data_IF_823608689393
#
_entry.id   IF_823608689393
#
_cell.length_a   1.000
_cell.length_b   1.000
_cell.length_c   1.000
_cell.angle_alpha   90.00
_cell.angle_beta   90.00
_cell.angle_gamma   90.00
#
_symmetry.space_group_name_H-M   'P 1'
#
loop_
_entity.id
_entity.type
_entity.pdbx_description
1 polymer ?
#
# COMPACT_ATOMS: atom_id res chain seq x y z
N UNK A 1 4.43 58.78 -28.09
CA UNK A 1 5.31 58.26 -27.21
C UNK A 1 4.18 57.49 -26.68
N UNK A 2 3.48 56.15 -26.79
CA UNK A 2 2.48 55.19 -25.93
C UNK A 2 3.53 54.67 -24.87
N UNK A 3 3.17 54.68 -23.42
CA UNK A 3 3.92 53.32 -22.67
C UNK A 3 3.61 52.41 -22.56
N UNK A 4 4.13 51.17 -22.82
CA UNK A 4 3.92 49.97 -22.88
C UNK A 4 3.28 49.78 -21.66
N UNK A 5 2.02 48.84 -21.87
CA UNK A 5 1.89 48.38 -20.23
C UNK A 5 2.99 47.51 -19.20
N UNK A 6 3.11 48.11 -18.05
CA UNK A 6 3.90 47.06 -17.29
C UNK A 6 2.89 46.32 -16.81
N UNK A 7 3.27 44.88 -16.82
CA UNK A 7 2.53 44.12 -16.51
C UNK A 7 2.96 43.84 -15.28
N UNK A 8 1.65 43.95 -14.46
CA UNK A 8 1.75 43.58 -12.85
C UNK A 8 1.77 41.98 -12.34
N UNK A 9 2.93 42.02 -11.85
CA UNK A 9 2.90 40.22 -11.56
C UNK A 9 1.76 40.18 -10.36
N UNK A 10 0.71 39.37 -10.56
CA UNK A 10 -0.07 39.15 -10.08
C UNK A 10 0.50 38.76 -8.25
N UNK A 11 0.25 38.71 -7.35
CA UNK A 11 0.96 37.99 -5.69
C UNK A 11 0.24 36.68 -5.79
N UNK A 12 0.65 35.57 -6.24
CA UNK A 12 0.26 34.67 -6.03
C UNK A 12 0.15 34.58 -4.24
N UNK A 13 -0.88 34.49 -3.32
CA UNK A 13 -1.39 34.63 -2.17
C UNK A 13 -1.38 32.95 -2.30
N UNK A 14 -0.12 32.14 -1.98
CA UNK A 14 -0.53 30.49 -1.48
C UNK A 14 -0.96 30.43 0.11
N UNK A 15 -2.29 30.44 0.29
CA UNK A 15 -2.90 30.10 1.48
C UNK A 15 -2.49 29.18 2.07
N UNK A 16 -1.70 29.11 2.86
CA UNK A 16 -0.93 27.86 3.78
C UNK A 16 -2.14 27.72 4.99
N UNK A 17 -2.34 26.24 4.93
CA UNK A 17 -3.25 25.65 5.95
C UNK A 17 -2.43 25.69 7.62
N UNK A 18 -3.39 26.15 8.89
CA UNK A 18 -2.82 26.50 9.74
C UNK A 18 -2.52 24.86 10.31
N UNK A 19 -1.45 25.17 11.71
CA UNK A 19 -1.28 23.91 11.99
C UNK A 19 -2.00 23.30 13.16
N UNK A 20 -3.34 24.23 13.39
CA UNK A 20 -4.82 23.73 14.10
C UNK A 20 -6.17 23.54 13.16
N UNK A 21 -5.61 23.97 12.04
CA UNK A 21 -6.41 23.11 10.26
C UNK A 21 -6.34 21.78 10.43
N UNK A 22 -4.88 21.89 10.30
CA UNK A 22 -3.94 20.49 10.22
C UNK A 22 -4.18 19.16 11.16
N UNK A 23 -4.16 19.83 12.11
CA UNK A 23 -4.27 18.79 13.39
C UNK A 23 -5.87 18.09 13.92
N UNK A 24 -6.51 19.28 13.21
CA UNK A 24 -8.47 18.88 13.28
C UNK A 24 -8.75 17.91 12.64
N UNK A 25 -7.66 18.33 10.91
CA UNK A 25 -8.00 17.31 9.66
C UNK A 25 -7.78 15.89 10.42
N UNK A 26 -6.68 16.12 10.99
CA UNK A 26 -6.02 14.15 10.96
C UNK A 26 -6.50 13.75 12.14
N UNK A 27 -7.77 14.90 13.17
CA UNK A 27 -8.23 13.92 14.22
C UNK A 27 -9.30 13.35 13.33
N UNK A 28 -10.20 13.96 12.81
CA UNK A 28 -11.50 13.87 12.12
C UNK A 28 -10.98 12.63 10.86
N UNK A 29 -9.69 12.60 10.21
CA UNK A 29 -9.48 11.51 9.64
C UNK A 29 -9.47 10.51 10.31
N UNK A 30 -9.03 10.24 11.49
CA UNK A 30 -8.83 9.42 12.96
C UNK A 30 -9.82 8.46 13.07
N UNK A 31 -10.90 9.17 13.16
CA UNK A 31 -12.31 8.72 13.58
C UNK A 31 -12.98 7.96 12.02
N UNK A 32 -12.71 8.69 11.10
CA UNK A 32 -12.98 8.02 9.62
C UNK A 32 -12.36 6.49 9.48
N UNK A 33 -11.66 6.27 9.86
CA UNK A 33 -10.61 5.26 9.85
C UNK A 33 -11.35 4.14 10.93
N UNK A 34 -11.18 4.56 11.95
CA UNK A 34 -11.57 3.87 13.50
C UNK A 34 -13.38 2.97 13.11
N UNK A 35 -13.98 4.10 12.74
CA UNK A 35 -15.28 3.46 12.36
C UNK A 35 -15.28 2.55 11.38
N UNK A 36 -14.38 2.59 10.34
CA UNK A 36 -14.31 1.85 9.14
C UNK A 36 -13.07 1.05 8.48
N UNK A 37 -12.25 0.58 9.54
CA UNK A 37 -11.36 -0.18 9.33
C UNK A 37 -11.71 -1.69 9.22
N UNK A 38 -10.63 -2.55 7.99
CA UNK A 38 -9.85 -1.99 7.34
C UNK A 38 -10.44 -0.97 6.38
N UNK A 39 -9.95 0.00 5.96
CA UNK A 39 -10.26 0.93 4.93
C UNK A 39 -9.02 1.02 3.44
N UNK A 40 -9.03 1.50 2.56
CA UNK A 40 -8.31 2.45 1.53
C UNK A 40 -8.26 3.64 1.45
N UNK A 41 -7.15 3.94 1.39
CA UNK A 41 -6.81 5.69 1.65
C UNK A 41 -7.84 6.62 0.45
N UNK A 42 -8.05 5.15 -0.94
CA UNK A 42 -9.53 6.04 -1.70
C UNK A 42 -10.41 6.44 -1.10
N UNK A 43 -10.92 5.02 0.15
CA UNK A 43 -12.35 5.62 0.97
C UNK A 43 -12.39 6.71 1.55
N UNK A 44 -11.21 6.56 2.54
CA UNK A 44 -10.69 7.72 3.46
C UNK A 44 -11.03 8.57 2.61
N UNK A 45 -10.78 9.37 1.80
CA UNK A 45 -10.74 10.41 1.17
C UNK A 45 -12.19 10.80 0.57
N UNK A 46 -12.55 9.51 0.20
CA UNK A 46 -14.21 9.78 -0.17
C UNK A 46 -15.28 9.82 0.88
N UNK A 47 -14.99 9.43 2.16
CA UNK A 47 -15.37 9.78 2.99
C UNK A 47 -15.16 11.15 4.08
N UNK A 48 -13.63 11.53 3.88
CA UNK A 48 -13.34 12.95 4.19
C UNK A 48 -14.03 14.44 3.35
N UNK A 49 -14.12 13.78 2.24
CA UNK A 49 -15.16 14.29 0.96
C UNK A 49 -16.22 14.19 1.52
N UNK A 50 -17.22 13.38 1.64
CA UNK A 50 -18.33 13.63 2.15
C UNK A 50 -18.80 14.34 3.14
N UNK A 51 -18.14 14.74 4.15
CA UNK A 51 -17.87 15.35 5.78
C UNK A 51 -17.25 16.44 5.55
N UNK A 52 -17.01 17.05 4.34
CA UNK A 52 -16.64 18.58 4.16
C UNK A 52 -15.35 18.39 4.18
N UNK A 53 -14.61 17.72 5.01
CA UNK A 53 -12.86 18.13 5.47
C UNK A 53 -12.09 18.25 4.60
N UNK A 54 -12.34 17.53 3.11
CA UNK A 54 -11.33 18.19 2.01
C UNK A 54 -12.54 18.07 0.52
N UNK A 55 -11.58 18.57 -0.50
CA UNK A 55 -12.00 18.91 -1.61
C UNK A 55 -11.61 18.02 -2.35
N UNK A 56 -12.95 17.67 -2.95
CA UNK A 56 -12.96 16.89 -3.99
C UNK A 56 -12.22 17.13 -5.18
N UNK A 57 -10.62 17.38 -4.92
CA UNK A 57 -9.59 17.43 -6.01
C UNK A 57 -8.66 16.92 -5.59
N UNK A 58 -8.14 16.56 -6.87
CA UNK A 58 -6.37 15.75 -6.50
C UNK A 58 -5.48 16.48 -5.70
N UNK A 59 -5.27 17.86 -5.25
CA UNK A 59 -5.09 18.67 -4.63
C UNK A 59 -5.42 18.07 -2.83
N UNK A 60 -6.82 17.97 -2.88
CA UNK A 60 -7.42 17.30 -1.53
C UNK A 60 -7.37 15.84 -1.23
N UNK A 61 -6.80 15.10 -2.73
CA UNK A 61 -6.48 13.50 -2.22
C UNK A 61 -4.75 13.69 -1.66
N UNK A 62 -4.37 14.19 -1.94
CA UNK A 62 -2.46 14.54 -1.83
C UNK A 62 -2.24 15.04 -0.93
N UNK A 63 -3.37 15.75 0.38
CA UNK A 63 -3.25 16.17 1.36
C UNK A 63 -3.56 14.84 2.36
N UNK A 64 -4.68 14.56 2.01
CA UNK A 64 -4.99 13.04 2.71
C UNK A 64 -3.87 12.05 2.61
N UNK A 65 -3.66 11.81 2.03
CA UNK A 65 -2.21 11.22 1.89
C UNK A 65 -1.29 11.34 2.76
N UNK A 66 -0.54 12.74 2.17
CA UNK A 66 0.53 13.23 3.33
C UNK A 66 0.05 13.23 4.72
N UNK A 67 -1.27 13.62 4.97
CA UNK A 67 -1.26 13.59 6.55
C UNK A 67 -1.35 11.93 7.12
N UNK A 68 -1.70 10.99 6.66
CA UNK A 68 -2.06 9.79 6.46
C UNK A 68 -0.80 8.90 7.01
N UNK A 69 0.37 9.70 5.49
CA UNK A 69 1.88 9.00 5.94
C UNK A 69 2.22 9.65 6.82
N UNK A 70 2.44 11.15 7.61
CA UNK A 70 2.43 11.41 8.89
C UNK A 70 2.02 10.10 10.07
N UNK A 71 0.99 10.65 10.20
CA UNK A 71 0.47 9.65 11.02
C UNK A 71 0.61 8.38 11.73
N UNK A 72 0.92 7.60 10.74
CA UNK A 72 1.83 6.24 10.26
C UNK A 72 3.27 6.68 10.96
N UNK A 73 4.12 7.25 10.71
CA UNK A 73 5.50 7.70 11.05
C UNK A 73 5.09 7.91 11.96
N UNK A 74 4.33 8.33 12.94
CA UNK A 74 4.36 9.02 14.30
C UNK A 74 3.60 8.27 15.30
N UNK A 75 3.43 6.55 14.79
CA UNK A 75 3.04 5.48 15.14
C UNK A 75 1.48 6.45 15.83
N UNK A 76 0.51 7.43 15.35
CA UNK A 76 -0.84 7.69 15.55
C UNK A 76 -1.41 6.76 15.00
N UNK A 77 -1.30 6.25 13.49
CA UNK A 77 -2.51 5.62 13.20
C UNK A 77 -1.33 3.75 12.53
N UNK A 78 -1.90 2.74 13.15
CA UNK A 78 -2.10 1.37 13.34
C UNK A 78 -1.48 1.09 11.31
N UNK A 79 -0.80 0.39 11.26
CA UNK A 79 -0.71 -0.22 9.70
C UNK A 79 -1.60 -0.81 9.20
N UNK A 80 -2.11 -1.53 10.10
CA UNK A 80 -3.54 -2.63 9.60
C UNK A 80 -4.64 -2.23 9.76
N UNK A 81 -4.61 -0.98 9.73
CA UNK A 81 -5.94 0.04 9.58
C UNK A 81 -6.54 0.41 8.02
N UNK A 82 -5.09 0.49 7.52
CA UNK A 82 -4.85 0.61 6.19
C UNK A 82 -4.88 -0.44 5.14
N UNK A 83 -5.70 -0.59 4.29
CA UNK A 83 -5.39 -2.10 3.10
C UNK A 83 -5.01 -1.04 2.01
N UNK A 84 -3.71 -1.51 1.37
CA UNK A 84 -3.50 -1.40 0.74
C UNK A 84 -3.78 -2.69 -0.84
N UNK A 85 -4.47 -2.27 -1.10
CA UNK A 85 -5.72 -3.17 -2.24
C UNK A 85 -4.97 -3.15 -4.12
N UNK A 86 -3.86 -2.01 -4.18
CA UNK A 86 -3.15 -1.99 -5.49
C UNK A 86 -2.36 -2.58 -5.83
N UNK A 87 -1.42 -3.29 -4.44
CA UNK A 87 -0.05 -3.96 -4.73
C UNK A 87 -0.77 -5.65 -4.62
N UNK A 88 -1.00 -5.95 -5.80
CA UNK A 88 -0.91 -7.52 -6.26
C UNK A 88 1.02 -7.74 -6.03
N UNK A 89 1.58 -8.18 -5.23
CA UNK A 89 2.51 -8.61 -5.19
C UNK A 89 2.51 -10.21 -6.37
N UNK A 90 2.34 -9.76 -7.63
CA UNK A 90 2.80 -11.21 -8.26
C UNK A 90 4.18 -12.22 -7.85
N UNK A 91 3.68 -12.91 -7.30
CA UNK A 91 5.29 -13.45 -6.40
C UNK A 91 6.10 -14.20 -7.76
N UNK A 92 7.31 -13.74 -7.79
CA UNK A 92 8.24 -14.00 -9.46
C UNK A 92 8.04 -15.22 -9.17
N UNK A 93 7.95 -16.10 -10.70
CA UNK A 93 7.99 -17.01 -10.72
C UNK A 93 9.66 -17.52 -10.51
N UNK A 94 9.73 -18.57 -9.45
CA UNK A 94 10.50 -19.00 -8.44
C UNK A 94 11.66 -19.84 -9.77
N UNK A 95 13.00 -19.44 -9.54
CA UNK A 95 13.99 -19.95 -10.20
C UNK A 95 13.56 -21.64 -10.81
N UNK A 96 13.16 -22.30 -9.96
CA UNK A 96 12.62 -23.83 -9.62
C UNK A 96 12.07 -24.12 -11.55
N UNK A 97 11.26 -23.20 -12.15
CA UNK A 97 10.92 -23.62 -13.19
C UNK A 97 11.67 -23.00 -14.30
N UNK A 98 12.91 -22.06 -13.95
CA UNK A 98 14.02 -22.04 -15.31
C UNK A 98 14.91 -22.86 -15.20
N UNK A 99 15.34 -23.38 -14.18
CA UNK A 99 15.97 -24.83 -14.04
C UNK A 99 15.17 -26.19 -15.13
N UNK A 100 13.95 -26.14 -14.78
CA UNK A 100 13.45 -27.46 -15.51
C UNK A 100 13.17 -27.48 -17.19
N UNK A 101 12.86 -25.86 -17.57
CA UNK A 101 13.75 -25.96 -18.74
C UNK A 101 14.54 -25.99 -19.40
N UNK A 102 15.79 -26.03 -18.57
CA UNK A 102 17.37 -26.05 -19.05
C UNK A 102 17.64 -27.27 -19.10
N UNK A 103 16.89 -28.15 -18.69
CA UNK A 103 16.95 -29.39 -17.93
C UNK A 103 16.49 -30.56 -19.59
N UNK A 104 15.22 -29.97 -19.87
CA UNK A 104 14.59 -30.94 -21.11
C UNK A 104 15.18 -30.57 -22.34
N UNK A 105 16.10 -28.98 -22.43
CA UNK A 105 17.00 -29.35 -24.02
C UNK A 105 18.27 -29.31 -23.47
N UNK A 106 19.11 -29.84 -22.70
CA UNK A 106 20.19 -30.39 -22.27
C UNK A 106 19.69 -31.88 -22.34
N UNK A 107 18.84 -32.46 -22.42
CA UNK A 107 18.71 -34.19 -22.18
C UNK A 107 18.31 -35.09 -23.28
N UNK A 108 19.18 -34.32 -25.01
CA UNK A 108 19.48 -35.23 -26.12
C UNK A 108 20.13 -36.46 -25.49
N UNK A 109 20.60 -37.31 -24.77
CA UNK A 109 21.73 -38.07 -24.76
C UNK A 109 21.16 -39.25 -24.37
N UNK A 110 21.01 -40.27 -24.30
CA UNK A 110 20.93 -41.84 -23.82
C UNK A 110 21.71 -41.97 -22.70
N UNK A 111 21.46 -42.37 -21.54
CA UNK A 111 22.11 -43.67 -21.07
C UNK A 111 21.94 -43.54 -19.06
N UNK A 112 21.50 -44.56 -18.84
CA UNK A 112 21.96 -45.24 -17.38
C UNK A 112 20.70 -45.05 -16.58
N UNK A 113 20.44 -45.80 -16.22
CA UNK A 113 19.42 -46.51 -14.99
C UNK A 113 20.21 -46.17 -13.43
N UNK A 114 19.63 -44.98 -12.91
CA UNK A 114 19.91 -44.42 -11.48
C UNK A 114 19.01 -44.29 -10.83
N UNK A 115 18.61 -45.62 -9.84
CA UNK A 115 17.23 -45.79 -8.69
C UNK A 115 17.38 -44.46 -7.74
N UNK A 116 16.65 -43.87 -7.76
CA UNK A 116 16.34 -42.38 -7.39
C UNK A 116 15.59 -42.96 -5.97
N UNK A 117 16.20 -43.36 -4.58
CA UNK A 117 15.54 -43.49 -3.22
C UNK A 117 14.73 -42.02 -2.85
N UNK A 118 13.48 -42.52 -2.75
CA UNK A 118 12.75 -40.92 -2.14
C UNK A 118 13.28 -40.76 -0.70
N UNK A 119 13.53 -40.05 -0.69
CA UNK A 119 13.61 -39.64 0.88
C UNK A 119 12.64 -39.43 1.65
N UNK A 120 12.40 -40.23 2.72
CA UNK A 120 11.45 -40.75 3.83
C UNK A 120 10.82 -39.40 4.37
N UNK A 121 9.24 -39.81 4.04
CA UNK A 121 8.06 -39.22 4.80
C UNK A 121 8.64 -38.30 6.08
N UNK A 122 8.27 -37.20 6.33
CA UNK A 122 8.37 -36.59 7.64
C UNK A 122 7.28 -35.92 7.91
N UNK A 123 6.13 -36.49 8.29
CA UNK A 123 4.92 -35.98 8.85
C UNK A 123 3.83 -37.09 9.48
N UNK A 124 4.51 -37.54 10.39
CA UNK A 124 3.82 -37.68 11.89
C UNK A 124 4.32 -38.05 13.25
N UNK A 125 3.76 -36.30 13.54
CA UNK A 125 3.56 -36.06 14.97
C UNK A 125 2.20 -36.22 15.21
N UNK A 126 1.57 -36.86 16.26
CA UNK A 126 0.14 -36.72 16.78
C UNK A 126 -0.22 -35.11 17.85
N UNK A 127 -1.05 -34.86 17.29
CA UNK A 127 -1.91 -33.84 17.87
C UNK A 127 -2.21 -34.42 19.36
N UNK A 128 -1.41 -34.46 20.44
CA UNK A 128 -2.47 -34.63 21.40
C UNK A 128 -3.07 -33.33 21.87
N UNK A 129 -4.66 -33.61 21.85
CA UNK A 129 -5.91 -32.89 22.17
C UNK A 129 -5.64 -33.48 23.87
N UNK A 130 -5.09 -32.19 24.68
CA UNK A 130 -5.76 -32.62 26.34
C UNK A 130 -6.90 -31.25 26.73
N UNK A 131 -8.40 -31.87 26.62
CA UNK A 131 -9.29 -31.10 27.15
C UNK A 131 -9.27 -31.19 28.89
N UNK A 132 -9.84 -30.20 29.59
CA UNK A 132 -9.85 -30.56 31.15
C UNK A 132 -11.40 -30.90 31.01
#
# INVERSE_FOLDING_TARGET
>A
MTAAPVYQASPIRRTRATKAEVAARREALLDIIEAGRPMTVRQVFYQATVRGLVEKAESGYGKVQTDLTIMRRAGELPYDWLADNTRWQRKPQTFGQATKKRAAIVGGSKGETGRCQSPGRWFDAPLMIQKP
#
